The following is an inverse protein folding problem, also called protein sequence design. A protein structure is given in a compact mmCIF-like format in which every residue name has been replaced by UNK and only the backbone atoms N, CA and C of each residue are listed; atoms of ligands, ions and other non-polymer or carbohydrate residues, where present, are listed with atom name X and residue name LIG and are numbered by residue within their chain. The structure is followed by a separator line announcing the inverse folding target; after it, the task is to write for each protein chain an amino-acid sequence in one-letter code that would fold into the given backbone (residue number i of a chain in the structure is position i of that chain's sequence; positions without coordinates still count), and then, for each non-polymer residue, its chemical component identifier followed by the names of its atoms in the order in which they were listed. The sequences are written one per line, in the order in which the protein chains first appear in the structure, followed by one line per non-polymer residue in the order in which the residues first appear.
data_IF_583694072598
#
_entry.id   IF_583694072598
#
_cell.length_a   1.000
_cell.length_b   1.000
_cell.length_c   1.000
_cell.angle_alpha   90.00
_cell.angle_beta   90.00
_cell.angle_gamma   90.00
#
_symmetry.space_group_name_H-M   'P 1'
#
loop_
_entity.id
_entity.type
_entity.pdbx_description
1 polymer ?
#
# COMPACT_ATOMS: atom_id res chain seq x y z
N UNK A 1 20.36 10.87 -0.46
CA UNK A 1 18.84 10.11 -0.40
C UNK A 1 18.27 9.49 -2.06
N UNK A 2 18.38 8.53 -2.22
CA UNK A 2 17.46 7.38 -3.33
C UNK A 2 16.50 7.53 -3.36
N UNK A 3 15.81 7.42 -4.40
CA UNK A 3 14.42 6.68 -4.20
C UNK A 3 13.72 5.78 -5.05
N UNK A 4 13.12 4.78 -5.28
CA UNK A 4 12.74 4.00 -6.35
C UNK A 4 11.30 4.10 -6.35
N UNK A 5 10.37 4.08 -6.89
CA UNK A 5 8.77 3.48 -6.71
C UNK A 5 8.58 2.70 -7.72
N UNK A 6 7.34 1.86 -7.57
CA UNK A 6 6.85 1.11 -8.61
C UNK A 6 5.12 1.40 -8.13
N UNK A 7 4.81 1.44 -9.25
CA UNK A 7 2.88 1.32 -9.32
C UNK A 7 2.54 0.10 -9.86
N UNK A 8 1.63 -0.12 -9.05
CA UNK A 8 0.63 -1.53 -9.25
C UNK A 8 -1.28 -0.85 -9.25
N UNK A 9 -2.08 -1.77 -10.06
CA UNK A 9 -3.33 -1.35 -9.98
C UNK A 9 -3.81 -2.60 -9.66
N UNK A 10 -4.85 -2.15 -8.83
CA UNK A 10 -6.19 -3.17 -8.85
C UNK A 10 -7.34 -2.47 -8.97
N UNK A 11 -8.47 -3.47 -9.16
CA UNK A 11 -9.87 -3.02 -9.22
C UNK A 11 -10.68 -3.73 -8.36
N UNK A 12 -11.66 -3.04 -7.20
CA UNK A 12 -12.63 -3.55 -6.34
C UNK A 12 -13.06 -2.23 -6.05
N UNK A 13 -14.30 -2.95 -5.20
CA UNK A 13 -15.22 -1.78 -4.63
C UNK A 13 -15.29 -2.19 -3.23
N UNK A 14 -15.41 -1.06 -2.53
CA UNK A 14 -15.91 -0.97 -0.97
C UNK A 14 -17.29 -0.38 -0.82
N UNK A 15 -17.22 -0.11 0.52
CA UNK A 15 -18.53 0.56 1.18
C UNK A 15 -17.76 1.14 2.29
N UNK A 16 -18.21 2.54 2.47
CA UNK A 16 -17.47 3.19 3.69
C UNK A 16 -18.43 3.39 4.87
N UNK A 17 -17.54 2.89 6.08
CA UNK A 17 -18.67 3.15 7.44
C UNK A 17 -18.29 4.24 8.19
N UNK A 18 -19.25 4.66 8.75
CA UNK A 18 -19.51 6.14 9.73
C UNK A 18 -19.52 7.37 9.12
N UNK A 19 -20.28 7.22 7.83
CA UNK A 19 -20.55 8.56 7.11
C UNK A 19 -22.30 8.37 7.38
N UNK A 20 -22.78 9.62 7.11
CA UNK A 20 -24.16 9.86 7.00
C UNK A 20 -24.59 8.99 5.97
N UNK A 21 -25.91 8.38 5.60
CA UNK A 21 -26.37 7.93 4.86
C UNK A 21 -26.36 8.35 3.10
N UNK A 22 -26.48 9.73 3.13
CA UNK A 22 -26.62 10.54 2.33
C UNK A 22 -24.98 10.77 1.59
N UNK A 23 -24.29 10.18 2.12
CA UNK A 23 -23.21 10.72 1.80
C UNK A 23 -22.67 9.59 0.36
N UNK A 24 -22.23 9.77 -0.80
CA UNK A 24 -21.80 9.23 -1.71
C UNK A 24 -20.79 7.81 -1.42
N UNK A 25 -20.19 8.07 -0.25
CA UNK A 25 -18.84 7.14 -0.14
C UNK A 25 -19.55 5.88 1.05
N UNK A 26 -20.96 6.33 1.15
CA UNK A 26 -21.34 5.21 2.29
C UNK A 26 -22.20 4.35 1.35
N UNK A 27 -22.27 4.33 -0.11
CA UNK A 27 -23.07 3.14 -1.24
C UNK A 27 -21.66 2.50 -1.32
N UNK A 28 -22.52 1.38 -1.82
CA UNK A 28 -21.55 0.86 -2.47
C UNK A 28 -21.23 1.37 -4.28
N UNK A 29 -19.80 1.20 -4.01
CA UNK A 29 -19.15 1.90 -5.59
C UNK A 29 -17.32 0.99 -5.45
N UNK A 30 -17.47 1.01 -6.37
CA UNK A 30 -15.93 0.61 -7.08
C UNK A 30 -14.93 1.38 -7.39
N UNK A 31 -13.38 1.18 -7.73
CA UNK A 31 -12.35 2.16 -8.00
C UNK A 31 -11.52 1.15 -9.01
N UNK A 32 -10.93 1.45 -9.79
CA UNK A 32 -9.45 1.43 -10.59
C UNK A 32 -8.84 1.88 -9.88
N UNK A 33 -7.55 1.46 -8.37
CA UNK A 33 -6.74 1.71 -7.68
C UNK A 33 -5.64 1.47 -7.86
N UNK A 34 -4.81 2.85 -7.33
CA UNK A 34 -3.72 2.63 -7.99
C UNK A 34 -2.57 2.34 -6.66
N UNK A 35 -0.99 1.70 -6.77
CA UNK A 35 -1.07 1.16 -5.27
C UNK A 35 0.73 2.15 -5.87
N UNK A 36 1.64 3.17 -5.26
CA UNK A 36 2.78 3.09 -4.90
C UNK A 36 3.37 2.60 -4.03
N UNK A 37 4.58 2.23 -4.55
CA UNK A 37 5.45 1.42 -3.78
C UNK A 37 7.02 2.38 -3.91
N UNK A 38 7.08 3.12 -2.75
CA UNK A 38 8.20 3.95 -2.92
C UNK A 38 9.12 3.13 -2.10
N UNK A 39 10.64 3.24 -2.26
CA UNK A 39 11.84 3.01 -1.19
C UNK A 39 12.70 3.78 -1.07
N UNK A 40 13.04 4.30 -0.14
CA UNK A 40 14.62 5.40 0.07
C UNK A 40 15.51 4.62 0.57
N UNK A 41 16.38 4.80 0.18
CA UNK A 41 17.83 4.54 0.81
C UNK A 41 19.05 5.77 0.67
N UNK A 42 19.83 5.91 1.20
CA UNK A 42 21.18 6.91 1.41
C UNK A 42 22.54 5.71 0.46
N UNK A 43 22.04 4.61 0.80
CA UNK A 43 23.33 3.84 -0.28
C UNK A 43 22.65 3.10 -1.27
N UNK A 44 23.63 2.70 -2.39
CA UNK A 44 22.88 2.10 -3.23
C UNK A 44 23.84 0.54 -3.31
N UNK A 45 23.51 -0.22 -4.02
CA UNK A 45 24.80 -1.87 -3.75
C UNK A 45 25.17 -1.59 -5.17
N UNK A 46 26.65 -2.65 -5.22
CA UNK A 46 27.35 -2.42 -6.16
C UNK A 46 27.02 -2.32 -7.34
N UNK A 47 26.06 -2.54 -8.05
CA UNK A 47 25.54 -2.31 -9.36
C UNK A 47 24.79 -0.84 -9.37
N UNK A 48 24.60 -0.35 -8.36
CA UNK A 48 23.94 1.18 -8.52
C UNK A 48 22.56 1.46 -8.05
N UNK A 49 21.92 -0.34 -7.34
CA UNK A 49 20.15 -0.30 -7.10
C UNK A 49 20.11 0.05 -5.69
N UNK A 50 18.63 0.96 -5.67
CA UNK A 50 18.34 0.84 -4.43
C UNK A 50 18.23 -0.20 -4.08
N UNK A 51 17.15 -1.44 -5.17
CA UNK A 51 15.99 -2.39 -4.89
C UNK A 51 16.25 -2.91 -6.97
N UNK A 52 15.97 -3.76 -6.73
CA UNK A 52 15.47 -4.65 -8.11
C UNK A 52 14.01 -4.20 -8.18
N UNK A 53 13.37 -3.49 -9.49
CA UNK A 53 12.08 -3.44 -9.38
C UNK A 53 11.35 -4.65 -9.76
N UNK A 54 12.31 -5.14 -10.58
CA UNK A 54 11.37 -6.78 -10.65
C UNK A 54 10.96 -7.85 -9.30
N UNK A 55 12.04 -7.60 -8.44
CA UNK A 55 11.94 -8.09 -6.96
C UNK A 55 10.20 -7.29 -6.60
N UNK A 56 9.56 -6.32 -6.60
CA UNK A 56 8.48 -6.08 -5.95
C UNK A 56 7.49 -6.48 -6.88
N UNK A 57 7.58 -7.32 -7.68
CA UNK A 57 6.27 -7.63 -8.41
C UNK A 57 5.63 -9.59 -7.54
N UNK A 58 6.14 -9.84 -6.34
CA UNK A 58 5.90 -10.35 -5.22
C UNK A 58 4.04 -9.77 -5.30
N UNK A 59 4.05 -8.61 -4.67
CA UNK A 59 3.45 -7.69 -4.19
C UNK A 59 2.13 -7.58 -5.14
N UNK A 60 2.59 -7.44 -6.76
CA UNK A 60 1.42 -7.53 -7.56
C UNK A 60 0.72 -9.41 -7.26
N UNK A 61 1.67 -10.09 -7.11
CA UNK A 61 0.70 -11.32 -6.52
C UNK A 61 -0.09 -11.38 -5.58
N UNK A 62 0.04 -10.52 -4.12
CA UNK A 62 -0.23 -10.20 -3.41
C UNK A 62 -1.37 -9.52 -4.09
N UNK A 63 -1.57 -8.91 -4.24
CA UNK A 63 -2.98 -8.00 -4.83
C UNK A 63 -3.76 -9.54 -5.46
N UNK A 64 -3.20 -9.44 -6.50
CA UNK A 64 -4.15 -10.26 -7.61
C UNK A 64 -5.02 -11.35 -6.72
N UNK A 65 -4.44 -12.04 -5.50
CA UNK A 65 -5.00 -13.26 -4.82
C UNK A 65 -5.77 -12.31 -3.85
N UNK A 66 -5.57 -11.46 -3.41
CA UNK A 66 -6.30 -11.22 -2.14
C UNK A 66 -7.43 -9.66 -2.29
N UNK A 67 -6.92 -8.94 -3.05
CA UNK A 67 -7.69 -7.51 -3.09
C UNK A 67 -8.76 -7.31 -4.80
N UNK A 68 -7.74 -7.64 -5.67
CA UNK A 68 -8.51 -7.98 -7.01
C UNK A 68 -9.40 -8.44 -7.41
N UNK A 69 -10.32 -7.49 -7.86
CA UNK A 69 -11.86 -8.11 -8.66
C UNK A 69 -12.60 -8.23 -6.98
N UNK A 70 -12.18 -8.22 -6.27
CA UNK A 70 -13.08 -8.20 -4.49
C UNK A 70 -13.54 -7.04 -4.30
N UNK A 71 -14.77 -7.09 -2.95
CA UNK A 71 -15.44 -6.42 -2.44
C UNK A 71 -14.40 -6.62 -0.85
N UNK A 72 -13.97 -5.10 -1.17
CA UNK A 72 -12.45 -4.98 0.19
C UNK A 72 -13.36 -5.24 1.51
N UNK A 73 -14.73 -4.71 2.01
CA UNK A 73 -15.42 -5.16 3.44
C UNK A 73 -15.21 -6.06 3.82
N UNK A 74 -15.37 -7.02 2.42
CA UNK A 74 -15.35 -8.93 2.60
C UNK A 74 -13.88 -9.19 3.26
N UNK A 75 -12.70 -8.79 2.57
CA UNK A 75 -11.67 -8.79 2.78
C UNK A 75 -10.61 -8.43 4.00
N UNK A 76 -11.22 -7.17 4.53
CA UNK A 76 -10.35 -6.68 5.53
C UNK A 76 -11.51 -5.97 6.63
N UNK A 77 -11.44 -6.38 7.74
CA UNK A 77 -12.42 -6.05 9.24
C UNK A 77 -12.41 -4.88 9.30
N UNK A 78 -11.48 -3.65 8.81
CA UNK A 78 -11.43 -2.28 8.57
C UNK A 78 -12.17 -1.95 7.74
N UNK A 79 -12.57 -0.34 8.00
CA UNK A 79 -13.21 0.67 6.83
C UNK A 79 -12.19 0.79 5.76
N UNK A 80 -12.54 0.71 4.62
CA UNK A 80 -11.58 0.44 3.88
C UNK A 80 -11.22 1.53 2.81
N UNK A 81 -10.93 2.78 3.51
CA UNK A 81 -10.62 3.80 3.30
C UNK A 81 -8.77 4.32 2.51
N UNK A 82 -8.81 4.52 1.77
CA UNK A 82 -7.79 4.80 0.95
C UNK A 82 -6.27 5.10 2.22
N UNK A 83 -6.49 5.52 3.23
CA UNK A 83 -5.60 5.82 4.50
C UNK A 83 -5.07 4.28 4.88
N UNK A 84 -6.42 3.86 5.40
CA UNK A 84 -6.42 2.51 5.60
C UNK A 84 -5.81 1.21 5.10
N UNK A 85 -6.17 1.64 3.62
CA UNK A 85 -5.39 0.47 2.90
C UNK A 85 -3.89 0.92 3.07
N UNK A 86 -3.52 1.86 2.64
CA UNK A 86 -2.07 2.24 2.56
C UNK A 86 -1.48 1.14 3.81
N UNK A 87 -2.13 1.49 4.93
CA UNK A 87 -1.44 0.93 6.25
C UNK A 87 -1.49 -0.48 6.18
N UNK A 88 -2.28 -0.89 5.74
CA UNK A 88 -2.49 -2.60 5.43
C UNK A 88 -1.71 -3.33 4.78
N UNK A 89 -1.48 -1.86 3.62
CA UNK A 89 -0.15 -2.89 2.19
C UNK A 89 1.06 -2.54 3.12
N UNK A 90 1.16 -1.51 3.64
CA UNK A 90 2.94 -1.40 4.45
C UNK A 90 2.93 -2.24 4.64
N UNK A 91 2.11 -2.71 5.84
CA UNK A 91 2.19 -4.11 6.85
C UNK A 91 2.41 -5.05 6.64
N UNK A 92 1.55 -5.33 5.22
CA UNK A 92 1.79 -6.56 4.26
C UNK A 92 3.12 -6.52 3.77
N UNK A 93 3.95 -5.70 3.40
CA UNK A 93 4.81 -5.75 2.99
C UNK A 93 5.78 -5.65 3.85
N UNK A 94 5.92 -5.28 4.88
CA UNK A 94 7.10 -5.07 5.91
C UNK A 94 7.10 -6.72 6.73
N UNK A 95 5.66 -6.78 7.53
CA UNK A 95 6.07 -7.68 8.49
C UNK A 95 5.24 -8.67 7.82
N UNK A 96 4.18 -9.27 6.55
CA UNK A 96 3.54 -10.11 6.08
C UNK A 96 4.00 -11.10 5.41
N UNK A 97 3.47 -11.74 4.68
CA UNK A 97 4.01 -13.05 3.97
C UNK A 97 4.94 -12.62 3.12
N UNK A 98 5.03 -11.20 2.34
CA UNK A 98 6.09 -10.86 1.71
C UNK A 98 7.27 -10.17 2.09
N UNK A 99 7.33 -10.19 3.73
CA UNK A 99 7.92 -9.17 4.17
C UNK A 99 9.14 -9.24 3.94
N UNK A 100 9.45 -10.74 3.61
CA UNK A 100 11.34 -11.52 3.36
C UNK A 100 11.35 -10.00 2.33
N UNK A 101 10.56 -9.89 1.15
CA UNK A 101 11.55 -9.18 -0.26
C UNK A 101 12.42 -8.06 0.50
N UNK A 102 12.39 -7.18 1.34
CA UNK A 102 13.14 -6.36 2.26
C UNK A 102 14.13 -6.32 2.85
N UNK A 103 14.09 -7.76 3.71
CA UNK A 103 15.47 -8.38 3.77
C UNK A 103 16.75 -8.12 2.76
N UNK A 104 16.18 -8.14 1.41
CA UNK A 104 17.61 -8.23 0.38
C UNK A 104 17.82 -6.43 -0.16
N UNK A 105 17.36 -5.76 0.26
CA UNK A 105 17.71 -4.52 0.03
C UNK A 105 18.88 -4.16 0.99
N UNK A 106 19.83 -3.53 -0.23
CA UNK A 106 21.63 -3.45 0.43
C UNK A 106 21.43 -2.44 1.59
N UNK A 107 20.66 -1.41 1.67
CA UNK A 107 20.93 -0.30 3.07
C UNK A 107 19.69 -1.04 3.56
N UNK A 108 19.96 -1.26 4.68
CA UNK A 108 18.94 -1.16 5.79
C UNK A 108 18.11 -0.45 6.72
N UNK A 109 18.77 0.39 6.62
CA UNK A 109 18.14 1.40 6.95
C UNK A 109 17.13 2.61 6.01
N UNK A 110 16.65 1.71 4.79
CA UNK A 110 15.90 2.02 4.02
C UNK A 110 14.11 2.55 4.75
N UNK A 111 13.61 3.55 4.17
CA UNK A 111 12.65 3.65 4.28
C UNK A 111 11.19 3.50 3.49
N UNK A 112 10.16 2.83 4.20
CA UNK A 112 9.18 2.31 2.92
C UNK A 112 8.43 3.35 3.07
N UNK A 113 7.64 3.52 1.54
CA UNK A 113 5.72 4.88 1.75
C UNK A 113 5.28 3.95 0.72
N UNK A 114 3.85 3.49 1.26
CA UNK A 114 3.13 3.24 0.18
C UNK A 114 1.87 4.56 -0.06
N UNK A 115 1.32 4.50 -1.45
CA UNK A 115 0.63 5.56 -1.62
C UNK A 115 -0.47 4.68 -2.18
N UNK A 116 -1.55 5.09 -1.84
CA UNK A 116 -3.03 4.69 -2.57
C UNK A 116 -3.62 5.64 -3.15
N UNK A 117 -4.38 5.36 -4.51
CA UNK A 117 -5.28 6.73 -5.39
C UNK A 117 -6.19 6.08 -5.67
N UNK A 118 -7.71 6.00 -5.05
CA UNK A 118 -9.00 6.01 -5.50
C UNK A 118 -8.86 6.17 -7.00
N UNK A 119 -8.43 7.56 -7.13
CA UNK A 119 -9.08 8.33 -8.03
C UNK A 119 -7.09 9.03 -8.78
N UNK A 120 -7.19 9.16 -9.84
CA UNK A 120 -6.48 9.49 -10.26
C UNK A 120 -5.56 11.11 -9.78
N UNK A 121 -6.34 12.00 -8.79
CA UNK A 121 -6.45 13.46 -8.32
C UNK A 121 -5.92 12.98 -7.39
N UNK A 122 -6.06 12.20 -6.24
CA UNK A 122 -6.31 11.95 -5.20
C UNK A 122 -5.46 11.18 -4.39
N UNK A 123 -4.52 11.12 -3.53
CA UNK A 123 -3.87 10.14 -2.90
C UNK A 123 -3.54 10.18 -1.34
N UNK A 124 -3.17 9.08 -0.36
CA UNK A 124 -3.32 8.58 1.01
C UNK A 124 -2.21 8.03 0.61
N UNK A 125 -0.85 8.59 1.68
CA UNK A 125 0.25 8.12 1.88
C UNK A 125 0.26 7.77 3.82
N UNK A 126 1.18 6.67 3.81
CA UNK A 126 1.36 5.61 4.95
C UNK A 126 3.21 5.42 4.59
N UNK A 127 3.80 5.78 6.10
CA UNK A 127 5.10 5.86 5.83
C UNK A 127 5.47 4.77 7.01
N UNK A 128 5.24 4.13 7.67
CA UNK A 128 5.03 3.27 9.14
C UNK A 128 5.10 3.81 9.97
N UNK A 129 5.18 5.63 10.28
CA UNK A 129 5.02 6.10 11.59
C UNK A 129 4.05 6.22 11.91
N UNK A 130 3.74 6.38 13.07
CA UNK A 130 2.29 6.66 14.23
C UNK A 130 2.33 6.59 15.23
N UNK A 131 1.64 7.93 15.97
CA UNK A 131 1.39 8.31 16.90
C UNK A 131 0.99 7.35 17.46
N UNK A 132 1.42 6.64 18.62
CA UNK A 132 0.92 5.81 19.65
C UNK A 132 -0.22 5.75 20.52
N UNK A 133 -0.65 7.38 20.76
CA UNK A 133 -1.89 7.05 21.18
C UNK A 133 -3.18 7.28 20.89
N UNK A 134 -2.61 6.96 19.08
CA UNK A 134 -3.91 6.52 18.24
C UNK A 134 -3.45 4.98 17.80
N UNK A 135 -2.39 4.02 18.76
CA UNK A 135 -2.60 2.64 18.13
C UNK A 135 -2.98 1.72 19.91
N UNK A 136 -3.36 2.49 20.64
CA UNK A 136 -3.46 2.40 22.03
C UNK A 136 -4.86 2.24 22.38
#
# INVERSE_FOLDING_TARGET
MYSISKEFTFSASHQLKGLPDDHPCSRLHGHNYIVDVVISASRLDEVGFVYDYRKLDQFKHYLDRNVDHRHLNDVFTLNPTAELLAVTFWNEIKYGEIGFLLEQIYDQNYKLLIGVSETPKTWAHYDGEHDDAQTA
#
